data_IF_700123249063
#
_entry.id   IF_700123249063
#
_cell.length_a   1.000
_cell.length_b   1.000
_cell.length_c   1.000
_cell.angle_alpha   90.00
_cell.angle_beta   90.00
_cell.angle_gamma   90.00
#
_symmetry.space_group_name_H-M   'P 1'
#
loop_
_entity.id
_entity.type
_entity.pdbx_description
1 polymer ?
#
# COMPACT_ATOMS: atom_id res chain seq x y z
N UNK A 1 -2.14 5.36 -44.88
CA UNK A 1 -3.17 5.21 -43.68
C UNK A 1 -2.12 4.86 -42.87
N UNK A 2 -1.51 6.38 -41.80
CA UNK A 2 -0.49 5.91 -41.09
C UNK A 2 -0.95 5.55 -39.72
N UNK A 3 -0.74 4.13 -39.21
CA UNK A 3 -1.41 3.64 -37.83
C UNK A 3 -0.03 4.87 -36.77
N UNK A 4 -0.76 5.20 -36.25
CA UNK A 4 -0.04 6.07 -34.83
C UNK A 4 0.01 4.89 -33.75
N UNK A 5 1.58 4.59 -33.38
CA UNK A 5 1.41 3.21 -32.72
C UNK A 5 0.69 4.39 -31.37
N UNK A 6 -0.08 3.32 -30.66
CA UNK A 6 -0.55 3.75 -29.21
C UNK A 6 0.65 3.35 -28.24
N UNK A 7 0.96 4.77 -27.97
CA UNK A 7 2.42 4.69 -27.16
C UNK A 7 1.82 3.81 -25.56
N UNK A 8 1.74 2.70 -25.67
CA UNK A 8 1.71 2.05 -24.44
C UNK A 8 2.70 2.35 -22.92
N UNK A 9 2.18 2.52 -21.84
CA UNK A 9 2.96 3.00 -21.25
C UNK A 9 4.10 1.79 -20.85
N UNK A 10 5.57 1.89 -20.51
CA UNK A 10 6.21 1.18 -19.85
C UNK A 10 5.98 0.11 -18.93
N UNK A 11 4.92 0.33 -18.56
CA UNK A 11 4.82 -0.56 -17.59
C UNK A 11 3.65 -1.26 -17.54
N UNK A 12 3.35 -1.39 -18.26
CA UNK A 12 1.86 -1.80 -19.37
C UNK A 12 2.59 -3.04 -20.07
N UNK A 13 4.11 -3.29 -20.47
CA UNK A 13 4.81 -4.07 -21.55
C UNK A 13 5.30 -5.14 -20.55
N UNK A 14 5.82 -4.32 -18.86
CA UNK A 14 7.20 -5.10 -18.38
C UNK A 14 6.03 -6.99 -17.91
N UNK A 15 6.61 -7.79 -18.41
CA UNK A 15 6.02 -9.46 -18.20
C UNK A 15 6.32 -9.55 -16.71
N UNK A 16 4.79 -10.46 -16.40
CA UNK A 16 5.12 -11.20 -15.25
C UNK A 16 4.39 -12.31 -15.79
N UNK A 17 4.47 -13.51 -14.52
CA UNK A 17 4.02 -14.84 -14.84
C UNK A 17 3.77 -15.35 -13.07
N UNK A 18 3.28 -16.94 -12.90
CA UNK A 18 3.57 -17.33 -12.08
C UNK A 18 4.67 -17.88 -10.98
N UNK A 19 5.76 -17.69 -12.45
CA UNK A 19 7.27 -18.24 -12.19
C UNK A 19 8.10 -16.83 -11.27
N UNK A 20 7.69 -15.55 -11.53
CA UNK A 20 8.29 -14.62 -11.18
C UNK A 20 8.35 -14.39 -9.52
N UNK A 21 9.49 -13.86 -9.51
CA UNK A 21 9.89 -13.69 -7.60
C UNK A 21 9.23 -12.89 -7.17
N UNK A 22 8.48 -13.41 -5.83
CA UNK A 22 7.41 -12.29 -5.21
C UNK A 22 7.63 -11.20 -5.09
N UNK A 23 9.26 -10.65 -4.77
CA UNK A 23 10.00 -9.39 -4.40
C UNK A 23 9.26 -8.47 -5.89
N UNK A 24 9.93 -9.20 -6.96
CA UNK A 24 9.48 -8.38 -8.33
C UNK A 24 8.15 -8.17 -8.39
N UNK A 25 7.14 -9.17 -7.87
CA UNK A 25 5.71 -8.94 -8.22
C UNK A 25 5.45 -7.52 -7.08
N UNK A 26 6.10 -7.79 -6.03
CA UNK A 26 5.55 -6.17 -5.06
C UNK A 26 6.18 -5.12 -5.80
N UNK A 27 7.71 -5.28 -6.02
CA UNK A 27 8.14 -3.77 -6.70
C UNK A 27 7.39 -3.09 -7.82
N UNK A 28 6.85 -4.18 -8.90
CA UNK A 28 5.38 -4.29 -9.76
C UNK A 28 3.94 -3.45 -9.54
N UNK A 29 3.74 -3.92 -7.93
CA UNK A 29 2.48 -3.80 -7.89
C UNK A 29 2.65 -2.28 -6.92
N UNK A 30 4.06 -1.85 -6.82
CA UNK A 30 4.08 0.02 -6.24
C UNK A 30 4.52 0.30 -7.31
N UNK A 31 5.03 0.11 -8.32
CA UNK A 31 5.29 0.93 -9.76
C UNK A 31 3.99 1.63 -10.59
N UNK A 32 3.14 0.55 -9.95
CA UNK A 32 1.65 0.54 -10.79
C UNK A 32 1.01 1.63 -9.67
N UNK A 33 0.82 1.42 -8.67
CA UNK A 33 -0.25 2.10 -7.74
C UNK A 33 0.51 3.77 -7.72
N UNK A 34 1.49 3.40 -7.85
CA UNK A 34 1.86 4.98 -8.08
C UNK A 34 1.68 5.47 -9.42
N UNK A 35 2.23 4.97 -10.30
CA UNK A 35 1.94 5.64 -11.50
C UNK A 35 0.53 5.84 -11.54
N UNK A 36 -0.69 4.73 -11.28
CA UNK A 36 -1.94 4.85 -11.34
C UNK A 36 -2.98 6.19 -10.39
N UNK A 37 -2.07 6.41 -9.37
CA UNK A 37 -2.37 7.46 -8.89
C UNK A 37 -1.80 9.06 -9.34
N UNK A 38 -0.79 9.14 -9.89
CA UNK A 38 -0.46 10.18 -10.62
C UNK A 38 -1.00 10.83 -12.20
N UNK A 39 -1.54 9.21 -12.66
CA UNK A 39 -1.97 9.53 -14.10
C UNK A 39 -3.20 10.59 -14.12
N UNK A 40 -3.63 11.35 -14.54
CA UNK A 40 -4.96 11.86 -15.13
C UNK A 40 -5.94 11.44 -16.36
N UNK A 41 -5.41 10.59 -16.87
CA UNK A 41 -5.79 9.56 -18.09
C UNK A 41 -6.71 8.80 -17.64
N UNK A 42 -8.48 8.85 -17.66
CA UNK A 42 -9.00 7.67 -16.71
C UNK A 42 -8.70 6.08 -17.56
N UNK A 43 -8.52 5.84 -18.84
CA UNK A 43 -8.30 4.47 -19.59
C UNK A 43 -6.87 4.47 -18.86
N UNK A 44 -5.90 4.82 -19.12
CA UNK A 44 -4.21 4.57 -18.26
C UNK A 44 -4.55 4.30 -16.61
N UNK A 45 -5.40 4.88 -15.90
CA UNK A 45 -5.67 4.33 -15.00
C UNK A 45 -6.67 3.57 -14.48
N UNK A 46 -7.59 2.88 -15.34
CA UNK A 46 -8.10 1.65 -15.32
C UNK A 46 -7.12 0.27 -16.09
N UNK A 47 -6.60 0.96 -17.10
CA UNK A 47 -5.15 -0.42 -17.31
C UNK A 47 -4.13 -0.41 -16.35
N UNK A 48 -3.75 0.47 -15.93
CA UNK A 48 -2.81 -0.09 -14.26
C UNK A 48 -4.14 -0.79 -13.19
N UNK A 49 -4.82 -0.29 -13.02
CA UNK A 49 -5.74 -0.94 -11.98
C UNK A 49 -6.22 -2.35 -12.36
N UNK A 50 -6.19 -3.13 -13.29
CA UNK A 50 -6.23 -4.44 -14.29
C UNK A 50 -5.23 -5.25 -14.31
N UNK A 51 -3.49 -4.55 -14.50
CA UNK A 51 -2.47 -5.11 -14.33
C UNK A 51 -2.30 -5.10 -13.04
N UNK A 52 -2.31 -4.14 -12.24
CA UNK A 52 -2.41 -4.26 -10.74
C UNK A 52 -3.07 -4.97 -9.52
N UNK A 53 -4.05 -5.77 -10.33
CA UNK A 53 -5.10 -6.74 -10.02
C UNK A 53 -4.33 -7.84 -10.78
N UNK A 54 -3.66 -8.08 -11.16
CA UNK A 54 -3.07 -9.29 -12.43
C UNK A 54 -1.92 -10.11 -10.88
N UNK A 55 -1.19 -8.80 -10.96
CA UNK A 55 -0.05 -8.80 -10.02
C UNK A 55 0.05 -9.29 -8.99
N UNK A 56 -0.86 -8.70 -8.29
CA UNK A 56 -1.88 -9.17 -6.81
C UNK A 56 -2.43 -10.35 -6.62
N UNK A 57 -3.25 -10.89 -7.74
CA UNK A 57 -3.68 -12.47 -7.56
C UNK A 57 -2.59 -13.43 -7.73
N UNK A 58 -1.58 -13.00 -8.83
CA UNK A 58 -0.52 -13.78 -8.64
C UNK A 58 0.34 -13.94 -7.58
N UNK A 59 0.31 -12.89 -6.42
CA UNK A 59 1.31 -12.88 -5.40
C UNK A 59 0.62 -13.17 -4.43
N UNK A 60 -0.60 -13.27 -4.38
CA UNK A 60 -1.39 -13.65 -3.44
C UNK A 60 -1.26 -14.98 -2.90
N UNK A 61 -1.06 -16.42 -3.45
CA UNK A 61 -0.61 -17.73 -3.10
C UNK A 61 0.50 -17.45 -2.42
N UNK A 62 1.54 -16.74 -3.06
CA UNK A 62 3.12 -16.74 -2.83
C UNK A 62 3.37 -16.56 -1.06
N UNK A 63 2.79 -15.72 -0.81
CA UNK A 63 2.24 -14.93 0.60
C UNK A 63 2.62 -16.17 1.76
N UNK A 64 1.88 -17.21 1.52
CA UNK A 64 2.13 -18.42 2.30
C UNK A 64 3.54 -19.03 2.49
N UNK A 65 3.84 -19.21 1.52
CA UNK A 65 5.41 -20.01 0.97
C UNK A 65 6.35 -19.74 1.81
N UNK A 66 7.29 -20.54 1.99
CA UNK A 66 8.37 -20.15 2.17
C UNK A 66 9.69 -19.21 1.26
N UNK A 67 10.34 -18.59 2.18
CA UNK A 67 11.25 -17.76 1.49
C UNK A 67 12.37 -18.46 0.41
N UNK A 68 11.85 -18.35 -0.65
CA UNK A 68 12.81 -19.26 -1.92
C UNK A 68 14.12 -19.21 -1.61
N UNK A 69 14.87 -20.24 -1.37
CA UNK A 69 16.52 -20.02 -1.09
C UNK A 69 16.95 -19.01 -1.34
N UNK A 70 17.46 -18.57 -2.78
CA UNK A 70 18.03 -17.61 -3.65
C UNK A 70 17.95 -16.27 -3.40
N UNK A 71 16.59 -15.99 -2.42
CA UNK A 71 16.21 -14.70 -1.50
C UNK A 71 16.56 -14.26 -0.60
N UNK A 72 17.03 -15.35 -0.18
CA UNK A 72 17.47 -15.42 1.71
C UNK A 72 18.27 -14.29 1.92
N UNK A 73 18.83 -14.48 0.79
CA UNK A 73 20.69 -13.64 1.16
C UNK A 73 20.47 -11.98 0.45
N UNK A 74 19.38 -11.62 -0.09
CA UNK A 74 19.10 -10.42 -0.87
C UNK A 74 18.21 -10.09 0.69
N UNK A 75 17.52 -10.34 1.12
CA UNK A 75 16.70 -10.07 2.43
C UNK A 75 17.38 -10.06 4.13
N UNK A 76 18.71 -10.88 4.01
CA UNK A 76 19.39 -10.75 5.16
C UNK A 76 20.41 -9.40 5.02
N UNK A 77 20.37 -8.76 5.88
CA UNK A 77 20.66 -7.40 6.43
C UNK A 77 21.80 -7.85 7.59
N UNK A 78 23.27 -7.37 7.65
CA UNK A 78 24.26 -7.88 8.90
C UNK A 78 23.63 -6.92 10.12
N UNK A 79 22.81 -5.75 10.24
CA UNK A 79 22.24 -4.70 11.20
C UNK A 79 21.28 -5.09 11.30
N UNK A 80 20.55 -4.83 12.47
CA UNK A 80 19.13 -4.36 12.79
C UNK A 80 18.86 -3.26 11.90
N UNK A 81 17.61 -3.36 11.23
CA UNK A 81 17.19 -1.76 10.52
C UNK A 81 16.60 -1.22 11.48
N UNK A 82 17.06 0.00 11.45
CA UNK A 82 16.54 1.13 12.24
C UNK A 82 15.19 1.61 11.82
N UNK A 83 14.52 1.13 10.61
CA UNK A 83 13.51 1.64 9.95
C UNK A 83 12.77 0.10 9.41
N UNK A 84 11.69 0.07 9.94
CA UNK A 84 11.01 -1.29 8.91
C UNK A 84 10.09 -0.29 7.54
N UNK A 85 9.69 -0.43 6.96
CA UNK A 85 8.55 -0.28 5.82
C UNK A 85 7.37 0.19 6.96
N UNK A 86 6.92 0.80 7.18
CA UNK A 86 5.68 1.75 7.73
C UNK A 86 4.67 2.38 7.26
N UNK A 87 3.32 1.99 7.51
CA UNK A 87 1.93 2.86 7.21
C UNK A 87 1.96 4.07 7.84
N UNK A 88 2.45 5.24 7.64
CA UNK A 88 2.65 6.14 8.06
C UNK A 88 1.68 7.76 7.35
N UNK A 89 0.74 7.60 6.80
CA UNK A 89 0.01 9.06 6.60
C UNK A 89 -0.48 10.24 7.80
N UNK A 90 -0.55 11.37 7.93
CA UNK A 90 -0.17 12.39 8.43
C UNK A 90 -1.97 12.36 8.94
N UNK A 91 -2.61 12.75 10.24
CA UNK A 91 -3.62 12.79 10.49
C UNK A 91 -4.78 13.36 9.64
N UNK A 92 -4.43 14.30 8.65
CA UNK A 92 -5.66 14.94 7.96
C UNK A 92 -5.73 13.84 6.62
N UNK A 93 -4.63 13.39 6.36
CA UNK A 93 -4.88 12.16 4.90
C UNK A 93 -5.16 10.98 5.50
N UNK A 94 -4.73 10.34 6.52
CA UNK A 94 -5.59 9.14 7.29
C UNK A 94 -6.99 9.39 7.47
N UNK A 95 -7.50 10.40 8.10
CA UNK A 95 -8.90 10.90 8.25
C UNK A 95 -9.80 10.69 6.60
N UNK A 96 -9.06 11.49 5.68
CA UNK A 96 -9.49 11.90 3.89
C UNK A 96 -9.70 10.04 3.67
N UNK A 97 -8.93 8.98 3.91
CA UNK A 97 -9.07 7.84 3.57
C UNK A 97 -10.21 6.93 4.49
N UNK A 98 -10.73 7.32 5.70
CA UNK A 98 -11.62 6.81 6.43
C UNK A 98 -12.90 7.51 5.84
N UNK A 99 -12.90 8.90 5.81
CA UNK A 99 -13.86 9.44 4.82
C UNK A 99 -14.45 9.11 3.39
N UNK A 100 -13.14 8.97 2.61
CA UNK A 100 -13.45 8.17 1.54
C UNK A 100 -14.13 6.94 0.91
N UNK A 101 -13.59 6.14 2.18
CA UNK A 101 -13.90 4.36 1.87
C UNK A 101 -15.43 4.78 2.85
N UNK A 102 -15.80 5.38 3.47
CA UNK A 102 -17.09 5.19 4.47
C UNK A 102 -18.04 6.05 3.02
N UNK A 103 -18.07 6.75 2.37
CA UNK A 103 -18.75 7.86 1.62
C UNK A 103 -18.57 6.41 0.19
N UNK A 104 -17.83 5.48 -0.30
CA UNK A 104 -18.05 4.48 -1.18
C UNK A 104 -18.60 3.61 -0.37
N UNK A 105 -18.85 3.21 0.76
CA UNK A 105 -19.93 1.89 1.38
C UNK A 105 -20.92 2.62 1.57
N UNK A 106 -21.17 4.27 1.47
CA UNK A 106 -22.93 4.31 1.44
C UNK A 106 -23.30 4.18 0.02
N UNK A 107 -22.14 4.34 -0.73
CA UNK A 107 -22.83 4.21 -2.24
C UNK A 107 -23.44 2.72 -2.72
N UNK A 108 -23.14 1.73 -2.16
CA UNK A 108 -23.53 0.23 -1.90
C UNK A 108 -23.37 0.14 -3.50
N UNK A 109 -22.47 -0.12 -4.26
CA UNK A 109 -21.71 -0.20 -5.64
C UNK A 109 -21.33 -1.77 -5.45
N UNK A 110 -21.28 -2.72 -4.93
CA UNK A 110 -20.03 -3.10 -4.64
C UNK A 110 -20.92 -5.10 -4.10
N UNK A 111 -20.79 -6.17 -5.00
CA UNK A 111 -21.18 -7.75 -4.25
C UNK A 111 -20.94 -7.47 -2.83
N UNK A 112 -21.79 -8.78 -1.94
CA UNK A 112 -21.53 -8.42 -0.58
C UNK A 112 -20.26 -8.65 0.42
N UNK A 113 -19.61 -9.71 -0.81
CA UNK A 113 -18.06 -10.38 -0.35
C UNK A 113 -17.44 -9.11 -0.50
N UNK A 114 -17.03 -8.45 -1.45
CA UNK A 114 -16.47 -7.25 -1.56
C UNK A 114 -16.77 -6.06 -0.43
N UNK A 115 -17.96 -5.54 -0.84
CA UNK A 115 -18.25 -5.30 1.03
C UNK A 115 -17.79 -5.48 2.29
N UNK A 116 -17.92 -6.71 2.17
CA UNK A 116 -17.74 -7.11 3.51
C UNK A 116 -16.20 -6.49 4.11
N UNK A 117 -15.05 -6.65 3.16
CA UNK A 117 -13.69 -6.34 3.13
C UNK A 117 -13.66 -5.15 3.09
N UNK A 118 -14.39 -4.61 2.63
CA UNK A 118 -14.20 -2.77 2.92
C UNK A 118 -14.74 -2.39 4.26
N UNK A 119 -15.76 -2.90 4.55
CA UNK A 119 -16.06 -3.15 5.70
C UNK A 119 -15.06 -3.35 7.26
N UNK A 120 -14.16 -4.40 7.21
CA UNK A 120 -13.25 -4.61 7.49
C UNK A 120 -11.99 -3.49 7.64
N UNK A 121 -11.77 -3.17 6.48
CA UNK A 121 -11.18 -2.26 5.98
C UNK A 121 -11.25 -0.68 7.17
N UNK A 122 -12.30 -0.61 6.58
CA UNK A 122 -12.53 0.47 7.30
C UNK A 122 -12.43 0.43 8.92
N UNK A 123 -12.57 -0.61 9.25
CA UNK A 123 -12.56 -0.63 10.88
C UNK A 123 -11.36 -0.55 11.61
N UNK A 124 -10.20 -1.63 10.74
CA UNK A 124 -8.67 -1.24 10.66
C UNK A 124 -8.63 0.01 10.58
N UNK A 125 -8.72 0.85 10.09
CA UNK A 125 -7.93 2.27 9.54
C UNK A 125 -8.54 3.29 10.45
N UNK A 126 -9.80 2.98 10.72
CA UNK A 126 -10.60 3.80 12.20
C UNK A 126 -9.68 3.67 13.47
N UNK A 127 -9.61 2.25 13.47
CA UNK A 127 -8.97 1.88 15.08
C UNK A 127 -7.03 2.62 14.95
N UNK A 128 -6.47 2.36 14.00
CA UNK A 128 -5.35 2.59 13.52
C UNK A 128 -5.38 4.30 13.87
N UNK A 129 -6.44 5.10 13.25
CA UNK A 129 -6.46 6.61 13.30
C UNK A 129 -6.72 7.26 14.73
N UNK A 130 -7.54 6.39 15.56
CA UNK A 130 -7.89 6.65 16.76
C UNK A 130 -6.90 6.46 17.22
N UNK A 131 -5.94 5.27 17.25
CA UNK A 131 -4.74 5.10 18.45
C UNK A 131 -3.50 6.25 18.07
N UNK A 132 -3.61 6.73 16.93
CA UNK A 132 -2.28 7.98 16.34
C UNK A 132 -3.31 9.01 17.05
N UNK A 133 -4.57 9.29 16.97
CA UNK A 133 -5.14 10.44 17.64
C UNK A 133 -5.15 10.40 19.08
N UNK A 134 -4.74 8.96 20.19
CA UNK A 134 -4.66 9.34 21.40
C UNK A 134 -2.99 8.64 21.71
N UNK A 135 -2.42 8.53 20.87
CA UNK A 135 -0.76 8.21 21.38
C UNK A 135 -0.36 9.48 22.13
N UNK A 136 0.29 8.92 22.93
CA UNK A 136 1.13 10.16 24.11
C UNK A 136 1.62 10.83 23.10
N UNK A 137 1.67 12.29 23.52
CA UNK A 137 2.42 13.54 22.77
C UNK A 137 3.99 13.79 23.77
N UNK A 138 3.64 13.57 25.10
CA UNK A 138 4.31 14.02 26.12
C UNK A 138 4.82 13.20 27.02
N UNK A 139 5.53 13.09 27.99
CA UNK A 139 6.34 12.13 29.07
C UNK A 139 6.97 13.19 30.27
N UNK A 140 6.00 12.41 31.19
CA UNK A 140 7.43 12.78 32.50
C UNK A 140 8.35 12.74 32.16
N UNK A 141 9.42 13.51 33.16
CA UNK A 141 10.67 13.33 32.87
C UNK A 141 11.44 14.22 34.73
N UNK A 142 12.43 13.80 34.97
CA UNK A 142 13.14 14.90 35.95
C UNK A 142 12.46 16.04 35.95
N UNK A 143 12.55 16.94 35.02
CA UNK A 143 12.33 17.94 34.51
C UNK A 143 11.40 18.85 34.34
N UNK A 144 10.18 17.98 34.56
CA UNK A 144 8.83 18.16 34.45
C UNK A 144 8.11 17.25 33.13
N UNK A 145 7.25 17.73 32.51
CA UNK A 145 6.78 17.04 31.45
C UNK A 145 7.39 17.84 29.90
N UNK A 146 7.80 16.59 29.19
CA UNK A 146 8.40 17.05 27.82
C UNK A 146 8.10 16.30 26.84
N UNK A 147 8.25 17.06 25.36
CA UNK A 147 7.67 16.62 24.26
C UNK A 147 8.13 15.21 24.14
N UNK A 148 8.13 14.07 23.58
CA UNK A 148 8.34 12.97 23.39
C UNK A 148 9.40 12.93 22.04
N UNK A 149 9.62 13.52 21.03
CA UNK A 149 10.28 13.83 20.12
C UNK A 149 11.38 14.21 20.61
N UNK A 150 11.46 15.42 21.34
CA UNK A 150 12.54 16.27 21.84
C UNK A 150 13.35 15.65 22.94
N UNK A 151 12.81 14.22 23.45
CA UNK A 151 13.60 13.74 24.22
C UNK A 151 14.28 12.28 23.21
N UNK A 152 13.87 11.79 22.26
CA UNK A 152 14.21 10.77 21.78
C UNK A 152 14.89 11.15 20.56
N UNK A 153 15.38 12.61 20.00
CA UNK A 153 16.43 13.28 19.35
C UNK A 153 17.82 13.41 19.86
#
# INVERSE_FOLDING_TARGET
MATIPTQTHPLLSVPFNADTDFTVLADCCEKLAETQAESYDPTLKMAFCGRLSAALVLLKPGLRDPIPPHLKDSLTVDTLPKTSPRFAPDADTLCDYCLTLTQLLLCRMFPPQMEEQLFWLLSELVEYFAAEMKAPRWIRTADGVKFIEEVAA
#
